data_IF_088054287655
#
_entry.id   IF_088054287655
#
_cell.length_a   1.000
_cell.length_b   1.000
_cell.length_c   1.000
_cell.angle_alpha   90.00
_cell.angle_beta   90.00
_cell.angle_gamma   90.00
#
_symmetry.space_group_name_H-M   'P 1'
#
loop_
_entity.id
_entity.type
_entity.pdbx_description
1 polymer ?
#
# COMPACT_ATOMS: atom_id res chain seq x y z
N UNK A 1 -14.03 -13.91 14.13
CA UNK A 1 -14.79 -12.80 13.51
C UNK A 1 -14.06 -11.69 13.67
N UNK A 2 -13.77 -10.65 12.64
CA UNK A 2 -13.20 -9.11 13.38
C UNK A 2 -14.67 -8.40 13.49
N UNK A 3 -14.97 -7.86 14.68
CA UNK A 3 -16.05 -7.14 15.01
C UNK A 3 -15.80 -5.77 15.26
N UNK A 4 -16.64 -4.74 14.46
CA UNK A 4 -16.64 -3.45 14.49
C UNK A 4 -18.00 -3.13 15.14
N UNK A 5 -17.88 -2.26 16.53
CA UNK A 5 -19.22 -1.82 16.28
C UNK A 5 -19.81 -0.45 15.65
N UNK A 6 -21.08 -0.49 15.92
CA UNK A 6 -21.84 0.69 15.99
C UNK A 6 -20.95 2.03 15.97
N UNK A 7 -20.53 2.99 15.35
CA UNK A 7 -19.67 4.68 16.28
C UNK A 7 -20.36 5.45 16.51
N UNK A 8 -19.70 5.95 17.65
CA UNK A 8 -20.07 7.48 17.86
C UNK A 8 -18.95 8.19 17.94
N UNK A 9 -20.04 9.32 17.57
CA UNK A 9 -19.17 10.84 17.95
C UNK A 9 -19.35 11.66 18.97
N UNK A 10 -18.39 12.02 19.71
CA UNK A 10 -18.35 12.78 20.43
C UNK A 10 -17.52 14.25 20.43
N UNK A 11 -17.95 15.44 21.41
CA UNK A 11 -17.27 16.41 20.89
C UNK A 11 -15.97 16.62 22.38
N UNK A 12 -15.07 17.18 22.11
CA UNK A 12 -13.86 17.12 23.08
C UNK A 12 -13.16 18.60 22.72
N UNK A 13 -13.53 19.65 23.06
CA UNK A 13 -13.32 21.16 23.19
C UNK A 13 -13.84 21.84 21.62
N UNK A 14 -12.61 22.10 20.76
CA UNK A 14 -12.79 22.29 19.56
C UNK A 14 -12.76 20.89 18.69
N UNK A 15 -12.95 19.84 19.02
CA UNK A 15 -12.82 18.79 18.10
C UNK A 15 -13.96 17.50 17.97
N UNK A 16 -14.26 16.93 17.12
CA UNK A 16 -14.57 16.06 17.03
C UNK A 16 -13.99 14.72 17.31
N UNK A 17 -14.78 13.55 17.75
CA UNK A 17 -14.05 12.29 18.39
C UNK A 17 -14.85 11.04 17.70
N UNK A 18 -14.50 10.54 16.68
CA UNK A 18 -15.23 9.35 16.20
C UNK A 18 -14.54 8.27 16.85
N UNK A 19 -15.52 6.93 17.79
CA UNK A 19 -14.75 6.28 17.98
C UNK A 19 -15.74 4.53 17.66
N UNK A 20 -15.34 3.98 17.99
CA UNK A 20 -15.81 2.18 17.50
C UNK A 20 -14.25 1.28 18.40
N UNK A 21 -15.52 0.01 18.75
CA UNK A 21 -14.98 -1.07 19.32
C UNK A 21 -14.77 -1.77 18.51
N UNK A 22 -13.13 -2.07 18.26
CA UNK A 22 -12.63 -3.31 17.38
C UNK A 22 -12.57 -4.72 18.74
N UNK A 23 -12.97 -5.55 17.92
CA UNK A 23 -13.08 -7.16 18.93
C UNK A 23 -13.10 -8.48 17.94
N UNK A 24 -12.65 -9.06 18.32
CA UNK A 24 -12.28 -10.60 17.79
C UNK A 24 -10.85 -11.27 17.04
N UNK A 25 -10.17 -9.73 17.66
CA UNK A 25 -8.60 -10.35 17.08
C UNK A 25 -7.79 -9.56 18.15
N UNK A 26 -6.30 -9.83 18.35
CA UNK A 26 -5.87 -8.71 18.96
C UNK A 26 -4.45 -8.08 17.68
N UNK A 27 -3.97 -6.56 18.13
CA UNK A 27 -4.90 -6.29 19.77
C UNK A 27 -6.68 -5.63 19.27
N UNK A 28 -7.71 -5.81 20.14
CA UNK A 28 -8.70 -5.61 20.57
C UNK A 28 -8.44 -3.92 21.35
N UNK A 29 -9.79 -3.40 20.76
CA UNK A 29 -9.89 -1.91 21.74
C UNK A 29 -10.34 -0.68 20.85
N UNK A 30 -10.74 0.24 21.47
CA UNK A 30 -11.57 1.56 20.94
C UNK A 30 -11.00 2.13 19.67
N UNK A 31 -11.27 1.82 18.45
CA UNK A 31 -10.53 2.47 17.10
C UNK A 31 -10.92 4.06 17.79
N UNK A 32 -9.97 5.27 17.20
CA UNK A 32 -10.51 6.57 17.61
C UNK A 32 -10.17 7.06 16.33
N UNK A 33 -10.69 8.60 15.76
CA UNK A 33 -10.30 9.33 15.06
C UNK A 33 -10.34 10.75 15.86
N UNK A 34 -9.84 11.74 15.85
CA UNK A 34 -9.99 13.05 16.02
C UNK A 34 -9.92 14.11 14.84
N UNK A 35 -10.30 15.04 15.10
CA UNK A 35 -10.43 16.04 13.68
C UNK A 35 -11.23 17.26 14.23
N UNK A 36 -11.12 18.48 13.90
CA UNK A 36 -11.85 19.74 14.09
C UNK A 36 -13.37 19.25 13.77
N UNK A 37 -13.61 20.07 14.86
CA UNK A 37 -15.45 19.86 14.78
C UNK A 37 -16.31 20.65 13.95
N UNK A 38 -15.77 21.73 13.10
CA UNK A 38 -16.19 22.25 12.26
C UNK A 38 -16.21 20.78 10.80
N UNK A 39 -15.57 20.07 10.73
CA UNK A 39 -16.44 18.84 10.01
C UNK A 39 -16.67 17.50 10.67
N UNK A 40 -17.99 17.55 11.62
CA UNK A 40 -18.25 16.58 12.34
C UNK A 40 -18.71 15.43 11.06
N UNK A 41 -18.82 14.28 11.79
CA UNK A 41 -19.76 13.87 10.52
C UNK A 41 -20.59 13.07 10.36
N UNK A 42 -21.53 12.92 9.31
CA UNK A 42 -22.33 12.09 9.42
C UNK A 42 -22.77 10.55 10.53
N UNK A 43 -23.50 9.80 10.35
CA UNK A 43 -23.67 8.53 11.09
C UNK A 43 -23.26 7.77 9.27
N UNK A 44 -23.71 7.99 8.30
CA UNK A 44 -23.06 6.72 7.33
C UNK A 44 -21.48 7.34 7.00
N UNK A 45 -20.69 8.67 7.17
CA UNK A 45 -19.57 8.56 7.28
C UNK A 45 -18.94 7.65 7.93
N UNK A 46 -18.88 7.89 9.09
CA UNK A 46 -18.68 6.94 10.22
C UNK A 46 -18.41 5.82 9.73
N UNK A 47 -19.43 5.31 9.61
CA UNK A 47 -19.81 3.52 9.28
C UNK A 47 -18.80 3.44 7.83
N UNK A 48 -18.99 3.96 7.00
CA UNK A 48 -18.08 3.65 5.86
C UNK A 48 -16.59 4.27 6.06
N UNK A 49 -15.89 5.16 7.02
CA UNK A 49 -14.93 5.29 7.20
C UNK A 49 -14.50 3.70 8.19
N UNK A 50 -15.10 3.09 8.89
CA UNK A 50 -14.76 1.86 9.52
C UNK A 50 -14.46 0.68 8.76
N UNK A 51 -15.28 0.72 7.70
CA UNK A 51 -15.57 -0.49 6.79
C UNK A 51 -13.75 -0.95 5.85
N UNK A 52 -12.94 0.15 5.43
CA UNK A 52 -11.76 -0.60 4.37
C UNK A 52 -10.95 -0.90 5.59
N UNK A 53 -10.74 -0.48 6.81
CA UNK A 53 -9.98 -0.76 8.23
C UNK A 53 -10.19 -2.51 9.08
N UNK A 54 -11.56 -2.47 9.06
CA UNK A 54 -12.09 -3.73 8.60
C UNK A 54 -12.36 -4.89 7.41
N UNK A 55 -12.08 -4.14 6.78
CA UNK A 55 -11.86 -5.30 5.30
C UNK A 55 -10.63 -5.60 5.56
N UNK A 56 -9.54 -4.93 6.05
CA UNK A 56 -8.33 -5.34 5.77
C UNK A 56 -7.68 -6.17 7.09
N UNK A 57 -7.97 -5.97 7.81
CA UNK A 57 -8.21 -6.47 9.26
C UNK A 57 -8.63 -8.09 8.82
N UNK A 58 -9.71 -8.20 8.48
CA UNK A 58 -10.42 -9.37 8.30
C UNK A 58 -9.58 -10.52 7.03
N UNK A 59 -9.30 -9.97 6.19
CA UNK A 59 -8.20 -10.23 5.04
C UNK A 59 -6.94 -10.92 5.70
N UNK A 60 -6.24 -10.12 6.96
CA UNK A 60 -5.00 -10.09 7.04
C UNK A 60 -5.31 -11.20 8.56
N UNK A 61 -6.21 -11.55 8.83
CA UNK A 61 -6.21 -12.23 9.86
C UNK A 61 -7.19 -13.51 9.94
N UNK A 62 -7.59 -13.85 8.49
CA UNK A 62 -8.48 -15.07 8.01
C UNK A 62 -9.38 -14.78 9.00
N UNK A 63 -10.57 -14.28 9.07
CA UNK A 63 -11.30 -13.92 9.75
C UNK A 63 -12.57 -13.12 8.39
N UNK A 64 -14.18 -13.57 9.01
CA UNK A 64 -15.42 -13.14 8.52
C UNK A 64 -15.19 -11.47 9.30
N UNK A 65 -15.99 -10.62 8.62
CA UNK A 65 -16.49 -8.85 8.91
C UNK A 65 -17.37 -8.68 9.43
N UNK A 66 -17.73 -8.79 10.84
CA UNK A 66 -18.79 -8.23 10.95
C UNK A 66 -18.56 -6.62 11.25
N UNK A 67 -19.71 -5.94 10.81
CA UNK A 67 -19.83 -4.63 11.12
C UNK A 67 -21.20 -3.99 11.30
N UNK A 68 -21.12 -3.19 12.91
CA UNK A 68 -22.69 -3.46 13.31
C UNK A 68 -23.11 -2.07 12.68
N UNK A 69 -23.13 -1.44 11.91
CA UNK A 69 -23.47 -0.27 10.55
C UNK A 69 -23.74 -0.73 9.19
N UNK A 70 -24.43 -0.24 8.74
CA UNK A 70 -24.63 -0.13 7.29
C UNK A 70 -23.83 0.58 6.35
N UNK A 71 -23.42 0.26 5.55
CA UNK A 71 -21.97 0.83 5.00
C UNK A 71 -22.79 1.18 3.32
N UNK A 72 -22.13 2.12 2.22
CA UNK A 72 -22.40 2.50 1.37
C UNK A 72 -22.43 1.25 -0.07
N UNK A 73 -23.02 0.69 -0.67
CA UNK A 73 -23.72 0.03 -1.62
C UNK A 73 -22.89 -0.17 -2.55
N UNK A 74 -21.88 1.09 -2.99
CA UNK A 74 -20.57 1.35 -4.09
C UNK A 74 -19.40 0.23 -3.04
N UNK A 75 -19.15 1.04 -1.66
CA UNK A 75 -17.83 0.50 -0.78
C UNK A 75 -18.14 -1.21 -1.09
N UNK A 76 -19.23 -1.95 -0.98
CA UNK A 76 -19.92 -3.19 -1.10
C UNK A 76 -19.40 -3.95 -2.34
N UNK A 77 -19.96 -3.12 -3.19
CA UNK A 77 -19.80 -3.78 -4.49
C UNK A 77 -18.18 -3.61 -4.93
N UNK A 78 -17.43 -2.86 -4.60
CA UNK A 78 -16.13 -3.06 -4.93
C UNK A 78 -14.93 -3.58 -4.14
N UNK A 79 -15.68 -4.13 -2.86
CA UNK A 79 -14.94 -4.89 -1.62
C UNK A 79 -14.21 -6.20 -2.31
N UNK A 80 -14.81 -6.89 -3.36
CA UNK A 80 -14.89 -8.08 -3.90
C UNK A 80 -13.57 -8.01 -4.67
N UNK A 81 -13.50 -6.91 -5.75
CA UNK A 81 -12.18 -6.04 -6.41
C UNK A 81 -11.33 -5.99 -5.70
N UNK A 82 -11.36 -5.37 -4.36
CA UNK A 82 -10.36 -4.77 -3.57
C UNK A 82 -9.63 -6.43 -2.58
N UNK A 83 -10.88 -7.16 -2.41
CA UNK A 83 -9.93 -8.52 -2.00
C UNK A 83 -9.21 -9.18 -3.17
N UNK A 84 -9.59 -9.41 -4.28
CA UNK A 84 -9.04 -10.06 -4.95
C UNK A 84 -7.54 -9.51 -5.31
N UNK A 85 -7.25 -7.98 -5.82
CA UNK A 85 -5.94 -7.85 -5.76
C UNK A 85 -5.17 -8.15 -4.61
N UNK A 86 -5.38 -7.69 -3.57
CA UNK A 86 -4.91 -7.77 -2.15
C UNK A 86 -4.10 -9.42 -2.32
N UNK A 87 -5.15 -10.23 -2.45
CA UNK A 87 -5.24 -11.61 -1.89
C UNK A 87 -4.01 -11.82 -2.73
N UNK A 88 -3.92 -11.26 -4.48
CA UNK A 88 -3.18 -11.74 -5.48
C UNK A 88 -1.86 -10.92 -5.29
N UNK A 89 -2.18 -10.10 -4.69
CA UNK A 89 -0.53 -9.55 -4.58
C UNK A 89 0.47 -10.14 -3.35
N UNK A 90 -0.67 -10.73 -2.09
CA UNK A 90 0.06 -10.92 -0.72
C UNK A 90 -0.52 -12.00 -0.77
N UNK A 91 -0.08 -13.43 -1.19
CA UNK A 91 -1.15 -14.55 -1.20
C UNK A 91 -0.54 -14.94 0.63
N UNK A 92 0.38 -14.67 1.30
CA UNK A 92 0.40 -15.53 2.74
C UNK A 92 0.06 -14.14 3.71
N UNK A 93 -0.49 -13.50 3.30
CA UNK A 93 -0.76 -12.53 4.26
C UNK A 93 -2.16 -12.26 3.96
N UNK A 94 -3.16 -11.96 2.96
CA UNK A 94 -4.55 -11.76 2.60
C UNK A 94 -5.10 -12.96 2.18
N UNK A 95 -6.12 -13.50 2.65
CA UNK A 95 -7.01 -14.28 2.14
C UNK A 95 -8.90 -13.21 2.22
N UNK A 96 -9.30 -13.92 1.28
CA UNK A 96 -10.43 -13.37 0.92
C UNK A 96 -11.34 -13.49 1.97
N UNK A 97 -12.19 -12.69 2.87
CA UNK A 97 -13.07 -12.11 4.13
C UNK A 97 -14.34 -12.55 4.04
N UNK A 98 -15.55 -13.22 4.44
CA UNK A 98 -16.65 -13.23 4.04
C UNK A 98 -17.02 -11.85 4.74
N UNK A 99 -17.91 -11.38 4.38
CA UNK A 99 -18.28 -9.97 4.59
C UNK A 99 -19.84 -10.15 5.94
N UNK A 100 -20.07 -9.64 6.91
CA UNK A 100 -21.54 -9.70 7.34
C UNK A 100 -21.82 -8.26 7.46
N UNK A 101 -22.10 -7.61 6.53
CA UNK A 101 -22.07 -6.29 6.71
C UNK A 101 -23.44 -5.76 5.27
N UNK A 102 -24.44 -4.92 6.20
CA UNK A 102 -25.66 -4.69 5.71
C UNK A 102 -25.60 -3.64 4.44
N UNK A 103 -26.04 -3.27 3.26
CA UNK A 103 -25.75 -2.13 2.32
C UNK A 103 -26.57 -1.04 3.50
N UNK A 104 -26.30 0.15 3.10
CA UNK A 104 -27.30 1.27 3.45
C UNK A 104 -28.28 1.08 2.67
N UNK A 105 -29.64 1.54 2.85
CA UNK A 105 -31.08 1.60 2.08
C UNK A 105 -31.28 3.16 2.55
N UNK A 106 -31.54 3.54 1.13
CA UNK A 106 -32.31 4.91 1.18
C UNK A 106 -31.56 5.79 0.37
N UNK A 107 -31.74 7.14 0.31
CA UNK A 107 -30.81 8.07 -0.26
C UNK A 107 -29.35 8.35 0.33
N UNK A 108 -28.45 8.84 -0.52
CA UNK A 108 -26.89 8.86 0.29
C UNK A 108 -27.12 9.85 0.29
N UNK A 109 -26.06 10.47 1.39
CA UNK A 109 -25.52 11.65 1.86
C UNK A 109 -25.27 12.49 0.62
N UNK A 110 -25.58 13.73 0.87
CA UNK A 110 -24.74 14.84 0.05
C UNK A 110 -23.46 14.85 -0.38
N UNK A 111 -23.47 14.70 -1.39
CA UNK A 111 -22.00 15.22 -1.59
C UNK A 111 -21.16 16.41 -1.10
N UNK A 112 -20.06 16.21 -0.39
CA UNK A 112 -19.25 17.52 -0.66
C UNK A 112 -19.21 18.09 -1.49
N UNK A 113 -19.35 19.94 -1.72
CA UNK A 113 -18.46 20.62 -2.95
C UNK A 113 -17.23 20.56 -2.58
N UNK A 114 -16.06 20.73 -2.17
CA UNK A 114 -14.43 21.17 -1.70
C UNK A 114 -14.06 20.03 -2.30
N UNK A 115 -12.95 19.94 -2.65
CA UNK A 115 -11.73 19.04 -2.64
C UNK A 115 -10.72 19.07 -1.67
N UNK A 116 -10.20 17.87 -1.18
CA UNK A 116 -8.77 17.50 -0.13
C UNK A 116 -8.19 16.93 -1.24
N UNK A 117 -6.46 17.29 -0.51
CA UNK A 117 -5.28 16.23 -0.82
C UNK A 117 -4.79 16.29 0.76
N UNK A 118 -4.48 14.58 0.84
CA UNK A 118 -3.25 14.22 1.70
C UNK A 118 -2.39 15.43 1.75
N UNK A 119 -1.50 15.85 2.84
CA UNK A 119 -0.48 16.99 2.36
C UNK A 119 0.40 16.25 3.97
N UNK A 120 1.80 15.72 3.09
CA UNK A 120 2.63 15.26 4.45
C UNK A 120 3.88 16.45 4.50
N UNK A 121 3.59 17.30 3.55
CA UNK A 121 4.97 18.36 3.23
C UNK A 121 6.06 17.75 2.15
N UNK A 122 5.80 16.67 1.70
CA UNK A 122 6.99 15.73 1.00
C UNK A 122 6.56 15.95 -0.47
N UNK A 123 7.45 15.69 -1.64
CA UNK A 123 7.67 16.03 -3.22
C UNK A 123 6.17 15.83 -3.26
N UNK A 124 5.46 14.47 -2.82
CA UNK A 124 4.18 13.85 -3.90
C UNK A 124 3.14 14.81 -3.48
N UNK A 125 2.94 14.94 -2.24
CA UNK A 125 1.72 15.83 -1.81
C UNK A 125 1.98 17.83 -2.45
N UNK A 126 3.37 17.88 -2.08
CA UNK A 126 3.97 19.32 -3.35
C UNK A 126 3.19 19.76 -4.17
N UNK A 127 3.96 18.58 -5.22
CA UNK A 127 3.51 18.07 -6.64
C UNK A 127 2.09 18.15 -6.94
N UNK A 128 1.05 17.13 -6.17
CA UNK A 128 -0.15 16.95 -6.08
C UNK A 128 -0.93 18.53 -6.06
N UNK A 129 -0.52 18.94 -4.85
CA UNK A 129 -0.73 20.77 -4.75
C UNK A 129 -1.04 21.61 -5.90
N UNK A 130 0.30 21.44 -6.47
CA UNK A 130 1.16 22.34 -7.39
C UNK A 130 0.07 22.00 -8.74
N UNK A 131 -0.19 21.03 -8.91
CA UNK A 131 -1.06 20.45 -10.07
C UNK A 131 -2.26 20.83 -10.19
N UNK A 132 -2.64 20.76 -8.93
CA UNK A 132 -4.70 20.88 -8.94
C UNK A 132 -4.82 22.13 -7.69
N UNK A 133 -4.05 22.98 -7.87
CA UNK A 133 -4.27 23.89 -7.00
C UNK A 133 -5.37 24.50 -7.30
N UNK A 134 -6.02 24.95 -8.37
CA UNK A 134 -7.48 25.39 -8.71
C UNK A 134 -8.45 24.55 -7.35
N UNK A 135 -8.55 23.34 -7.76
CA UNK A 135 -9.50 22.22 -7.67
C UNK A 135 -9.40 22.13 -5.65
N UNK A 136 -8.13 21.90 -5.63
CA UNK A 136 -7.98 21.54 -4.26
C UNK A 136 -8.16 22.63 -3.24
N UNK A 137 -8.85 22.94 -2.15
CA UNK A 137 -9.53 23.56 -1.13
C UNK A 137 -8.90 23.55 0.74
N UNK A 138 -8.51 22.33 0.35
CA UNK A 138 -8.26 21.73 1.93
C UNK A 138 -7.08 21.30 1.73
N UNK A 139 -6.21 20.97 2.62
CA UNK A 139 -4.92 19.92 2.89
C UNK A 139 -5.30 19.21 4.18
N UNK A 140 -5.24 18.19 4.02
CA UNK A 140 -5.24 17.19 5.22
C UNK A 140 -3.76 16.51 5.46
N UNK A 141 -3.43 16.73 7.12
CA UNK A 141 -2.53 15.93 7.59
C UNK A 141 -2.64 14.83 8.89
N UNK A 142 -2.65 13.57 9.38
CA UNK A 142 -3.16 13.15 10.04
C UNK A 142 -1.81 12.36 10.83
N UNK A 143 -2.36 12.93 12.06
CA UNK A 143 -0.95 12.54 13.03
C UNK A 143 -1.03 10.99 13.54
N UNK A 144 -0.23 9.87 13.90
CA UNK A 144 -0.63 8.70 14.17
C UNK A 144 -0.25 7.79 13.02
N UNK A 145 0.15 8.23 11.74
CA UNK A 145 -0.25 7.63 10.30
C UNK A 145 1.82 7.62 10.47
N UNK A 146 2.28 9.09 9.72
CA UNK A 146 3.77 8.74 9.19
C UNK A 146 4.63 9.23 11.12
N UNK A 147 3.88 10.34 11.93
CA UNK A 147 4.34 10.85 12.73
C UNK A 147 3.24 9.87 14.27
N UNK A 148 4.33 9.14 14.78
CA UNK A 148 3.40 8.61 16.43
C UNK A 148 2.65 9.31 17.07
N UNK A 149 1.66 9.69 17.54
CA UNK A 149 1.30 10.27 18.15
C UNK A 149 1.95 10.80 19.95
N UNK A 150 3.04 9.36 20.27
CA UNK A 150 4.11 10.09 21.41
C UNK A 150 4.67 10.84 20.90
N UNK A 151 5.01 11.05 19.64
CA UNK A 151 6.31 11.89 19.48
C UNK A 151 5.95 14.00 19.47
N UNK A 152 5.84 14.32 20.62
CA UNK A 152 4.96 15.64 20.95
C UNK A 152 5.38 16.61 19.95
N UNK A 153 6.45 16.47 20.27
CA UNK A 153 7.75 18.16 19.78
C UNK A 153 7.46 17.98 17.86
N UNK A 154 7.91 16.90 17.48
CA UNK A 154 8.22 16.61 16.06
C UNK A 154 6.54 16.82 15.37
N UNK A 155 5.82 16.16 16.01
CA UNK A 155 4.52 16.85 16.04
C UNK A 155 4.34 17.94 15.73
N UNK A 156 4.27 19.33 16.73
CA UNK A 156 4.25 20.44 16.82
C UNK A 156 5.55 21.01 15.29
N UNK A 157 6.72 20.66 15.74
CA UNK A 157 7.35 21.24 14.23
C UNK A 157 6.84 21.24 13.05
N UNK A 158 6.65 20.13 12.55
CA UNK A 158 6.06 19.53 11.59
C UNK A 158 4.63 20.13 11.58
N UNK A 159 3.68 20.22 12.47
CA UNK A 159 2.35 21.52 12.17
C UNK A 159 2.69 22.55 11.39
N UNK A 160 3.64 23.00 12.24
CA UNK A 160 4.04 24.81 12.14
C UNK A 160 4.34 25.05 10.60
N UNK A 161 5.20 24.03 10.33
CA UNK A 161 5.50 23.79 8.91
C UNK A 161 4.52 23.47 7.45
N UNK A 162 3.25 22.68 7.95
CA UNK A 162 2.42 22.46 7.23
C UNK A 162 1.51 23.70 7.20
N UNK A 163 1.11 24.30 8.28
CA UNK A 163 0.45 25.50 8.17
C UNK A 163 0.50 26.60 7.66
N UNK A 164 2.25 26.97 8.01
CA UNK A 164 2.70 28.14 7.10
C UNK A 164 2.51 27.68 5.19
N UNK A 165 2.61 26.04 5.27
CA UNK A 165 2.52 25.80 3.73
C UNK A 165 1.51 25.87 3.06
N UNK A 166 -0.15 25.55 3.90
CA UNK A 166 -1.45 25.54 3.77
C UNK A 166 -1.90 27.24 3.79
N UNK A 167 -1.15 27.91 4.68
CA UNK A 167 -1.41 29.37 4.46
C UNK A 167 -1.16 30.09 3.31
N UNK A 168 0.48 29.97 3.23
CA UNK A 168 1.19 30.48 1.63
C UNK A 168 0.35 30.16 0.75
N UNK A 169 0.31 28.76 0.12
CA UNK A 169 -0.57 28.15 -0.30
C UNK A 169 -2.37 28.97 -1.31
N UNK A 170 -3.05 29.86 0.27
CA UNK A 170 -4.01 29.89 0.15
C UNK A 170 -5.37 28.79 0.31
N UNK A 171 -4.41 27.62 1.26
CA UNK A 171 -5.42 26.52 1.36
C UNK A 171 -5.92 26.46 3.09
N UNK A 172 -6.97 25.47 3.08
CA UNK A 172 -7.08 25.14 4.63
C UNK A 172 -6.37 24.16 4.99
N UNK A 173 -5.73 23.75 6.48
CA UNK A 173 -5.39 22.82 6.85
C UNK A 173 -6.12 21.93 8.00
N UNK A 174 -6.25 21.11 7.49
CA UNK A 174 -7.06 20.01 8.38
C UNK A 174 -6.38 18.88 9.20
N UNK A 175 -6.25 19.14 10.63
CA UNK A 175 -4.68 18.60 11.38
C UNK A 175 -5.84 17.36 12.12
N UNK A 176 -5.90 16.15 11.48
CA UNK A 176 -6.49 15.32 12.59
C UNK A 176 -5.62 14.10 13.16
N UNK A 177 -6.07 12.93 14.20
CA UNK A 177 -5.52 12.05 14.55
C UNK A 177 -6.23 11.05 14.70
N UNK A 178 -5.24 10.16 14.73
CA UNK A 178 -5.96 8.21 14.90
C UNK A 178 -4.78 7.57 15.55
N UNK A 179 -5.92 6.36 16.03
CA UNK A 179 -4.81 5.28 16.64
C UNK A 179 -4.65 4.49 15.30
N UNK A 180 -5.32 4.07 14.53
CA UNK A 180 -5.15 3.00 13.47
C UNK A 180 -4.70 2.19 13.52
N UNK A 181 -3.00 2.90 12.90
CA UNK A 181 -1.61 1.85 13.44
C UNK A 181 -1.79 1.01 14.44
N UNK A 182 -2.21 1.16 15.58
CA UNK A 182 -2.04 0.22 16.90
C UNK A 182 -2.57 -1.38 16.34
N UNK A 183 -3.80 -1.41 15.48
CA UNK A 183 -4.27 -2.08 15.02
C UNK A 183 -4.07 -3.03 13.65
N UNK A 184 -3.30 -1.91 13.04
CA UNK A 184 -2.89 -2.60 11.77
C UNK A 184 -1.63 -3.11 11.54
N UNK A 185 -1.01 -2.53 11.83
CA UNK A 185 0.95 -3.02 12.21
C UNK A 185 0.97 -4.69 12.47
N UNK A 186 0.27 -5.02 13.76
CA UNK A 186 0.70 -6.49 14.02
C UNK A 186 0.46 -7.32 12.75
N UNK A 187 -0.68 -7.15 12.26
CA UNK A 187 -0.65 -8.09 11.08
C UNK A 187 -0.33 -7.65 9.72
N UNK A 188 -0.16 -6.29 9.22
CA UNK A 188 0.61 -5.80 8.22
C UNK A 188 1.52 -4.79 8.07
N UNK A 189 1.79 -4.67 7.01
CA UNK A 189 2.95 -3.62 6.85
C UNK A 189 2.36 -2.41 6.49
N UNK A 190 2.86 -1.53 7.34
CA UNK A 190 2.18 -0.52 6.71
C UNK A 190 2.05 0.36 5.75
N UNK A 191 3.60 0.14 5.05
CA UNK A 191 4.08 0.90 3.80
C UNK A 191 3.84 0.36 2.70
N UNK A 192 3.70 -1.19 2.94
CA UNK A 192 3.37 -1.71 1.67
C UNK A 192 1.83 -2.12 1.10
N UNK A 193 0.88 -1.88 2.34
CA UNK A 193 -0.26 -2.95 2.85
C UNK A 193 -1.44 -1.68 2.85
N UNK A 194 -1.45 -0.99 4.17
CA UNK A 194 -2.46 -0.61 4.82
C UNK A 194 -2.47 0.69 4.82
N UNK A 195 -1.54 1.42 4.05
CA UNK A 195 -1.88 3.37 4.79
C UNK A 195 -2.69 3.68 3.38
N UNK A 196 -2.95 3.18 2.52
CA UNK A 196 -3.80 4.03 1.37
C UNK A 196 -5.29 3.55 1.98
N UNK A 197 -5.62 2.15 2.68
CA UNK A 197 -6.80 2.47 3.33
C UNK A 197 -7.21 3.01 4.39
N UNK A 198 -5.82 3.28 5.12
CA UNK A 198 -6.17 4.10 6.70
C UNK A 198 -6.65 5.50 5.98
N UNK A 199 -5.83 6.18 5.54
CA UNK A 199 -5.68 7.69 4.75
C UNK A 199 -7.65 7.63 4.20
N UNK A 200 -7.80 6.80 3.39
CA UNK A 200 -9.35 6.87 2.95
C UNK A 200 -10.32 6.71 4.20
N UNK A 201 -10.15 5.96 4.92
CA UNK A 201 -10.57 5.69 5.99
C UNK A 201 -11.09 7.27 7.05
N UNK A 202 -9.79 8.11 6.61
CA UNK A 202 -9.95 9.12 7.75
C UNK A 202 -10.70 9.79 7.01
N UNK A 203 -10.45 9.53 5.88
CA UNK A 203 -11.09 10.99 4.30
C UNK A 203 -12.18 10.89 4.19
N UNK A 204 -13.18 9.59 4.50
CA UNK A 204 -14.52 9.46 4.79
C UNK A 204 -15.15 10.17 5.54
N UNK A 205 -14.89 10.41 6.83
CA UNK A 205 -15.52 10.90 7.89
C UNK A 205 -15.43 12.55 7.60
N UNK A 206 -14.43 12.98 6.26
CA UNK A 206 -14.72 14.47 5.68
C UNK A 206 -15.88 14.72 4.78
N UNK A 207 -16.76 13.65 4.03
CA UNK A 207 -17.11 13.55 3.01
C UNK A 207 -17.94 14.53 3.32
N UNK A 208 -19.20 14.88 4.21
CA UNK A 208 -20.16 15.75 4.48
C UNK A 208 -19.93 17.14 3.81
N UNK A 209 -18.61 17.27 3.75
CA UNK A 209 -18.08 18.76 3.30
C UNK A 209 -16.75 18.40 1.98
N UNK A 210 -16.02 17.40 1.86
CA UNK A 210 -15.09 17.26 0.59
C UNK A 210 -15.96 15.81 -0.05
N UNK A 211 -15.90 16.41 -1.52
CA UNK A 211 -16.91 14.94 -2.41
C UNK A 211 -15.86 14.81 -2.96
N UNK A 212 -14.43 15.02 -3.02
CA UNK A 212 -13.44 14.77 -4.13
C UNK A 212 -11.70 14.52 -3.14
N UNK A 213 -11.46 13.73 -3.18
CA UNK A 213 -9.73 13.39 -2.43
C UNK A 213 -8.71 12.81 -3.44
N UNK A 214 -7.78 13.90 -4.02
CA UNK A 214 -6.69 13.72 -4.23
C UNK A 214 -5.68 13.21 -3.82
N UNK A 215 -5.40 11.93 -3.84
CA UNK A 215 -4.28 11.07 -3.06
C UNK A 215 -2.65 10.66 -4.07
N UNK A 216 -2.04 11.58 -2.81
CA UNK A 216 -0.34 11.61 -4.06
C UNK A 216 0.27 10.48 -4.18
N UNK A 217 0.12 10.19 -5.71
CA UNK A 217 1.22 8.93 -6.24
C UNK A 217 2.32 8.74 -5.45
N UNK A 218 3.26 7.61 -5.14
CA UNK A 218 4.55 7.82 -4.58
C UNK A 218 5.23 7.12 -6.14
N UNK A 219 4.72 6.40 -6.80
CA UNK A 219 5.26 5.86 -7.89
C UNK A 219 4.69 6.43 -9.15
N UNK A 220 5.61 6.25 -10.63
CA UNK A 220 4.60 6.07 -11.78
C UNK A 220 4.21 5.15 -12.07
N UNK A 221 3.75 5.37 -13.47
CA UNK A 221 2.87 4.21 -13.98
C UNK A 221 3.80 3.46 -14.78
N UNK A 222 4.83 3.43 -14.88
CA UNK A 222 6.21 2.35 -14.85
C UNK A 222 7.02 1.86 -13.82
N UNK A 223 6.94 2.15 -12.75
CA UNK A 223 7.72 1.58 -11.81
C UNK A 223 6.07 0.94 -10.46
N UNK A 224 5.15 1.00 -11.18
CA UNK A 224 4.14 0.27 -10.23
C UNK A 224 4.49 -1.05 -9.98
N UNK A 225 4.03 -1.43 -8.21
CA UNK A 225 4.27 -2.51 -8.36
C UNK A 225 3.07 -3.11 -6.71
N UNK A 226 2.85 -4.26 -6.12
CA UNK A 226 2.08 -3.98 -5.09
C UNK A 226 2.28 -3.48 -3.79
N UNK A 227 1.35 -2.26 -3.58
CA UNK A 227 1.59 -1.13 -2.20
C UNK A 227 0.46 -0.83 -1.94
N UNK A 228 0.38 -0.41 -0.40
CA UNK A 228 -0.79 0.28 0.36
C UNK A 228 -1.62 1.14 -0.63
N UNK A 229 -1.21 1.98 -1.48
CA UNK A 229 -1.96 3.14 -2.45
C UNK A 229 -1.36 2.81 -3.22
N UNK A 230 -2.25 2.80 -4.40
CA UNK A 230 -2.01 2.55 -5.71
C UNK A 230 -3.29 2.78 -6.62
N UNK A 231 -2.77 3.39 -8.32
CA UNK A 231 -3.95 3.48 -9.22
C UNK A 231 -5.02 2.22 -9.26
N UNK A 232 -4.88 1.25 -8.99
CA UNK A 232 -5.63 0.11 -9.41
C UNK A 232 -6.72 -0.13 -8.05
N UNK A 233 -6.18 0.51 -6.87
CA UNK A 233 -6.87 0.20 -5.96
C UNK A 233 -7.63 1.31 -4.81
N UNK A 234 -6.97 2.63 -4.96
CA UNK A 234 -7.49 3.40 -4.58
C UNK A 234 -8.74 4.42 -5.03
N UNK A 235 -9.35 4.19 -6.41
CA UNK A 235 -10.29 4.47 -6.56
C UNK A 235 -11.26 3.78 -6.34
N UNK A 236 -11.06 2.51 -6.00
CA UNK A 236 -11.83 1.46 -5.54
C UNK A 236 -13.10 1.75 -3.79
N UNK A 237 -12.19 2.39 -3.31
CA UNK A 237 -12.74 3.06 -2.16
C UNK A 237 -13.53 4.27 -2.18
N UNK A 238 -14.04 4.48 -3.52
CA UNK A 238 -14.90 5.78 -3.63
C UNK A 238 -16.28 5.09 -2.96
N UNK A 239 -17.04 5.98 -2.94
CA UNK A 239 -18.88 6.09 -2.70
C UNK A 239 -19.52 6.79 -3.39
N UNK A 240 -20.71 6.71 -3.25
CA UNK A 240 -21.71 7.68 -3.82
C UNK A 240 -21.36 9.38 -3.66
N UNK A 241 -20.27 9.42 -2.62
CA UNK A 241 -20.56 10.95 -2.21
C UNK A 241 -19.24 11.61 -2.21
N UNK A 242 -18.54 10.34 -1.89
CA UNK A 242 -16.35 10.41 -1.89
C UNK A 242 -16.16 10.11 -3.04
N UNK A 243 -15.29 10.88 -4.06
CA UNK A 243 -15.16 10.36 -5.25
C UNK A 243 -12.92 10.29 -4.77
N UNK A 244 -12.33 9.20 -5.05
CA UNK A 244 -10.79 8.97 -4.72
C UNK A 244 -10.39 8.88 -6.14
N UNK A 245 -9.13 9.84 -6.08
CA UNK A 245 -8.65 9.91 -7.61
C UNK A 245 -6.93 10.21 -6.88
N UNK A 246 -6.25 8.71 -7.58
CA UNK A 246 -5.23 8.37 -7.15
C UNK A 246 -4.35 9.62 -8.43
N UNK A 247 -3.64 10.32 -7.74
CA UNK A 247 -2.77 12.22 -8.59
C UNK A 247 -1.33 11.79 -8.66
N UNK A 248 -0.95 12.06 -9.74
CA UNK A 248 0.43 11.96 -10.10
C UNK A 248 1.47 10.87 -10.18
N UNK A 249 0.78 9.79 -10.57
CA UNK A 249 1.63 8.88 -11.37
C UNK A 249 1.80 8.86 -12.71
N UNK A 250 1.48 9.78 -13.27
CA UNK A 250 2.03 10.31 -14.71
C UNK A 250 3.35 10.33 -14.82
N UNK A 251 3.93 10.70 -13.54
CA UNK A 251 5.06 11.56 -13.34
C UNK A 251 6.46 10.63 -12.27
N UNK A 252 7.18 11.05 -12.64
CA UNK A 252 8.43 9.96 -12.01
C UNK A 252 9.03 11.17 -10.59
N UNK A 253 9.15 10.35 -10.00
CA UNK A 253 10.12 11.56 -8.55
C UNK A 253 10.77 12.82 -9.19
N UNK A 254 12.02 12.51 -9.90
CA UNK A 254 12.68 13.27 -10.36
C UNK A 254 11.61 14.62 -11.12
N UNK A 255 10.99 14.09 -11.81
CA UNK A 255 9.76 14.95 -12.62
C UNK A 255 8.76 15.89 -11.80
N UNK A 256 8.57 15.07 -10.76
CA UNK A 256 7.40 15.85 -9.49
C UNK A 256 8.65 16.44 -8.61
N UNK A 257 10.04 16.14 -8.03
CA UNK A 257 11.17 17.42 -7.52
C UNK A 257 10.89 18.56 -8.26
N UNK A 258 11.35 18.59 -9.76
CA UNK A 258 11.88 19.49 -10.83
C UNK A 258 10.60 20.16 -10.84
N UNK A 259 8.98 20.02 -10.88
CA UNK A 259 7.84 20.88 -11.23
C UNK A 259 7.49 21.76 -9.66
N UNK A 260 8.24 20.87 -8.56
CA UNK A 260 7.79 21.52 -7.06
C UNK A 260 9.60 22.62 -6.95
N UNK A 261 10.88 22.48 -7.37
CA UNK A 261 11.79 23.10 -7.39
C UNK A 261 12.31 24.83 -7.29
N UNK A 262 11.19 25.30 -8.17
CA UNK A 262 10.90 26.78 -8.12
C UNK A 262 9.77 27.33 -7.39
N UNK A 263 8.89 26.33 -6.36
CA UNK A 263 8.04 27.00 -5.53
C UNK A 263 8.82 27.62 -4.15
N UNK A 264 8.16 28.56 -3.85
CA UNK A 264 9.05 29.12 -2.84
C UNK A 264 8.50 28.64 -1.45
N UNK A 265 7.31 27.75 -1.67
CA UNK A 265 6.50 27.30 -0.58
C UNK A 265 7.38 26.15 -0.26
N UNK A 266 7.83 24.84 -1.07
CA UNK A 266 8.24 23.93 -1.13
C UNK A 266 9.61 24.26 -0.96
N UNK A 267 10.45 25.10 -1.44
CA UNK A 267 11.59 25.88 -0.89
C UNK A 267 11.87 26.07 0.62
N UNK A 268 10.86 26.70 1.16
CA UNK A 268 10.77 26.53 2.53
C UNK A 268 10.67 25.30 3.57
N UNK A 269 9.35 24.56 2.90
CA UNK A 269 9.07 23.57 3.91
C UNK A 269 8.67 22.35 3.55
N UNK A 270 9.64 22.02 2.31
CA UNK A 270 9.97 20.24 2.06
C UNK A 270 10.09 19.68 3.01
N UNK A 271 9.46 18.60 3.55
CA UNK A 271 9.49 17.08 4.36
C UNK A 271 10.03 16.39 3.81
N UNK A 272 11.08 15.72 3.15
CA UNK A 272 10.92 13.85 2.81
C UNK A 272 11.49 13.16 3.64
N UNK A 273 11.84 13.07 4.76
CA UNK A 273 12.67 12.80 5.96
C UNK A 273 11.48 11.71 6.72
N UNK A 274 12.12 10.46 7.17
CA UNK A 274 11.48 9.24 7.38
C UNK A 274 11.84 8.91 8.87
N UNK A 275 12.98 9.81 8.92
CA UNK A 275 13.38 9.41 10.69
C UNK A 275 13.04 10.59 10.87
N UNK A 276 12.94 10.35 12.38
CA UNK A 276 11.94 10.69 13.80
C UNK A 276 13.32 11.44 14.98
N UNK A 277 14.05 11.72 14.41
CA UNK A 277 15.68 12.33 15.22
C UNK A 277 15.75 13.48 15.25
N UNK A 278 14.71 14.33 15.30
CA UNK A 278 14.71 16.06 15.66
C UNK A 278 14.89 16.97 14.32
N UNK A 279 15.72 16.74 13.90
CA UNK A 279 15.75 16.92 12.26
C UNK A 279 14.64 17.07 11.60
N UNK A 280 14.43 18.09 10.53
CA UNK A 280 12.92 18.66 10.08
C UNK A 280 13.41 17.27 9.02
N UNK A 281 14.75 17.58 7.55
CA UNK A 281 15.29 16.59 7.15
C UNK A 281 16.56 16.07 7.67
N UNK A 282 16.77 15.36 7.67
CA UNK A 282 18.17 14.44 8.13
C UNK A 282 19.53 14.46 7.21
N UNK A 283 19.22 14.94 6.09
CA UNK A 283 20.06 14.97 4.99
C UNK A 283 20.54 13.92 4.61
N UNK A 284 20.91 12.65 5.21
CA UNK A 284 21.54 11.45 4.65
C UNK A 284 20.64 10.21 4.59
N UNK A 285 19.55 10.10 5.27
CA UNK A 285 18.55 9.36 5.01
C UNK A 285 18.49 9.13 3.50
N UNK A 286 17.63 7.59 2.76
CA UNK A 286 17.54 7.13 1.48
C UNK A 286 16.47 8.72 0.91
N UNK A 287 14.88 8.79 1.87
CA UNK A 287 14.63 9.85 0.95
C UNK A 287 15.08 11.44 0.68
N UNK A 288 16.10 11.98 2.19
CA UNK A 288 16.64 13.00 1.90
C UNK A 288 18.22 12.78 0.79
N UNK A 289 19.04 12.19 0.60
CA UNK A 289 19.52 11.66 -0.62
C UNK A 289 19.20 11.93 -1.56
N UNK A 290 17.93 11.41 -2.04
CA UNK A 290 17.67 10.78 -3.69
C UNK A 290 16.83 12.00 -4.01
N UNK A 291 16.13 12.85 -3.43
CA UNK A 291 15.64 14.48 -3.09
C UNK A 291 16.56 15.45 -3.81
N UNK A 292 18.11 14.95 -2.61
CA UNK A 292 18.93 16.35 -2.68
C UNK A 292 19.49 16.14 -3.92
N UNK A 293 19.41 15.22 -4.74
CA UNK A 293 20.29 14.50 -5.85
C UNK A 293 19.37 15.23 -7.09
N UNK A 294 18.39 15.05 -7.29
CA UNK A 294 17.11 15.69 -7.91
C UNK A 294 17.40 17.04 -8.01
N UNK A 295 17.50 17.97 -6.70
CA UNK A 295 17.13 19.23 -6.33
C UNK A 295 19.08 19.77 -6.50
N UNK A 296 20.11 19.04 -6.30
CA UNK A 296 21.31 19.75 -6.86
C UNK A 296 21.08 19.85 -8.68
N UNK A 297 20.65 18.58 -8.98
CA UNK A 297 21.34 18.04 -10.71
C UNK A 297 19.98 19.17 -11.24
N UNK A 298 19.31 19.77 -11.16
CA UNK A 298 17.80 20.91 -11.13
C UNK A 298 18.50 22.79 -10.67
N UNK A 299 20.07 22.78 -10.18
CA UNK A 299 20.64 23.38 -9.51
C UNK A 299 19.62 24.27 -8.30
N UNK A 300 18.55 23.57 -7.61
CA UNK A 300 18.18 24.34 -6.80
C UNK A 300 18.36 24.03 -5.34
N UNK A 301 19.17 22.98 -5.13
CA UNK A 301 19.25 22.71 -3.38
C UNK A 301 19.78 23.82 -2.45
N UNK A 302 20.40 24.79 -3.24
CA UNK A 302 20.53 25.85 -2.26
C UNK A 302 19.77 26.92 -2.11
N UNK A 303 18.38 26.88 -2.17
CA UNK A 303 17.36 27.60 -1.89
C UNK A 303 16.63 26.90 -1.29
N UNK A 304 17.13 25.53 -0.81
CA UNK A 304 15.77 24.56 -0.01
C UNK A 304 16.59 24.61 1.62
N UNK A 305 15.94 26.03 1.99
CA UNK A 305 16.02 25.75 3.76
C UNK A 305 16.13 24.82 4.93
N UNK A 306 15.47 23.45 4.09
CA UNK A 306 15.26 22.21 5.32
C UNK A 306 16.20 21.56 4.87
N UNK A 307 17.37 21.49 3.84
CA UNK A 307 18.72 20.83 3.55
C UNK A 307 19.95 21.21 3.94
N UNK A 308 20.35 21.27 4.99
CA UNK A 308 21.57 21.74 5.47
C UNK A 308 23.11 21.36 4.57
N UNK A 309 23.21 20.47 3.99
CA UNK A 309 24.45 20.04 2.91
C UNK A 309 24.20 19.48 1.79
N UNK A 310 24.91 20.09 0.98
CA UNK A 310 25.10 19.40 -0.12
C UNK A 310 25.07 18.02 -0.41
N UNK A 311 25.19 17.91 -1.74
CA UNK A 311 25.10 15.98 -2.24
C UNK A 311 26.46 15.13 -2.07
N UNK A 312 27.16 14.24 -1.09
CA UNK A 312 28.42 14.00 -1.48
C UNK A 312 28.18 12.53 -2.00
N UNK A 313 28.76 12.32 -3.29
CA UNK A 313 28.72 11.20 -3.94
C UNK A 313 29.07 9.83 -3.01
N UNK A 314 29.98 9.94 -2.22
CA UNK A 314 30.59 8.91 -1.09
C UNK A 314 29.56 8.35 -0.42
N UNK A 315 28.48 9.51 0.30
CA UNK A 315 27.21 9.02 0.93
C UNK A 315 26.21 8.44 -0.18
N UNK A 316 26.13 8.89 -1.31
CA UNK A 316 25.06 8.19 -2.25
C UNK A 316 25.75 6.66 -2.69
N UNK A 317 26.64 6.38 -2.50
CA UNK A 317 27.46 5.13 -2.87
C UNK A 317 27.43 4.11 -1.47
N UNK A 318 27.19 4.49 -0.41
CA UNK A 318 27.57 4.11 1.08
C UNK A 318 25.65 3.78 1.14
N UNK A 319 24.61 4.34 0.87
CA UNK A 319 23.15 4.26 0.78
C UNK A 319 23.02 2.57 0.36
N UNK A 320 23.48 2.55 -1.62
CA UNK A 320 23.40 1.40 -1.79
C UNK A 320 22.07 1.44 -2.45
N UNK A 321 21.32 0.33 -3.17
CA UNK A 321 20.09 -0.24 -3.62
C UNK A 321 20.16 -1.50 -3.13
N UNK A 322 18.62 -1.43 -2.41
CA UNK A 322 18.83 -2.86 -1.69
C UNK A 322 17.42 -3.15 -2.12
N UNK A 323 16.27 -3.16 -2.56
CA UNK A 323 15.25 -3.17 -3.17
C UNK A 323 14.55 -2.52 -4.36
N UNK A 324 13.71 -3.23 -4.62
CA UNK A 324 12.87 -2.29 -6.24
C UNK A 324 12.46 -1.10 -5.84
N UNK A 325 11.98 -0.25 -4.73
CA UNK A 325 11.87 0.59 -4.58
C UNK A 325 13.03 1.96 -4.81
N UNK A 326 14.36 0.87 -4.12
CA UNK A 326 15.26 1.83 -3.98
C UNK A 326 16.04 2.06 -5.65
N UNK A 327 15.75 0.89 -6.38
CA UNK A 327 16.23 0.47 -7.91
C UNK A 327 15.20 1.69 -8.54
N UNK A 328 13.94 1.89 -8.15
CA UNK A 328 13.25 2.80 -9.41
C UNK A 328 13.86 4.42 -9.19
N UNK A 329 13.61 4.52 -7.91
CA UNK A 329 14.36 5.89 -8.04
C UNK A 329 15.86 6.06 -7.93
N UNK A 330 16.78 4.94 -7.82
CA UNK A 330 18.05 5.00 -7.99
C UNK A 330 18.19 5.54 -9.85
N UNK A 331 17.40 4.33 -11.03
CA UNK A 331 17.09 4.77 -11.83
C UNK A 331 17.11 6.37 -12.74
N UNK A 332 15.78 6.59 -12.07
CA UNK A 332 15.72 8.17 -12.07
C UNK A 332 16.53 9.18 -12.54
N UNK A 333 17.09 9.09 -10.97
CA UNK A 333 18.15 9.93 -10.19
C UNK A 333 19.54 9.87 -11.24
N UNK A 334 20.03 8.58 -11.97
CA UNK A 334 21.22 8.18 -12.48
C UNK A 334 20.77 8.66 -13.89
N UNK A 335 19.56 8.38 -14.33
CA UNK A 335 19.38 9.04 -15.74
C UNK A 335 19.66 10.75 -15.63
N UNK A 336 18.81 11.39 -14.71
CA UNK A 336 18.96 12.87 -14.64
C UNK A 336 20.19 13.47 -14.64
N UNK A 337 21.71 12.43 -13.91
CA UNK A 337 22.75 12.75 -13.62
C UNK A 337 23.38 12.54 -14.93
N UNK A 338 23.05 11.69 -15.52
CA UNK A 338 24.07 11.55 -17.30
C UNK A 338 23.41 12.97 -17.84
N UNK A 339 21.81 13.23 -18.10
CA UNK A 339 21.61 14.01 -18.36
C UNK A 339 22.35 15.46 -18.38
N UNK A 340 22.78 15.57 -17.03
CA UNK A 340 23.28 16.91 -16.90
C UNK A 340 24.85 17.30 -16.68
N UNK A 341 25.14 15.53 -17.12
CA UNK A 341 27.09 15.58 -17.07
C UNK A 341 27.63 15.61 -15.73
N UNK A 342 26.70 15.16 -14.67
CA UNK A 342 27.26 14.94 -13.35
C UNK A 342 27.73 13.74 -13.21
N UNK A 343 29.05 12.87 -13.91
CA UNK A 343 29.53 11.90 -14.00
C UNK A 343 30.06 11.37 -11.96
N UNK A 344 30.29 12.46 -11.97
CA UNK A 344 30.29 11.85 -9.86
C UNK A 344 29.47 11.30 -9.60
N UNK A 345 27.86 12.11 -9.93
CA UNK A 345 26.58 10.83 -9.17
C UNK A 345 26.36 9.96 -10.26
N UNK A 346 26.33 10.08 -11.07
CA UNK A 346 26.30 9.14 -12.20
C UNK A 346 26.75 7.88 -11.66
N UNK A 347 28.15 7.61 -11.56
CA UNK A 347 29.29 6.69 -11.26
C UNK A 347 28.75 6.07 -9.87
N UNK A 348 28.42 6.92 -8.81
CA UNK A 348 27.99 6.47 -7.85
C UNK A 348 26.52 6.01 -7.82
N UNK A 349 25.72 6.31 -8.41
CA UNK A 349 24.49 5.74 -8.46
C UNK A 349 24.80 4.22 -9.40
N UNK A 350 25.31 4.63 -10.42
CA UNK A 350 25.46 3.45 -11.40
C UNK A 350 26.12 1.83 -10.47
N UNK A 351 27.00 1.74 -9.75
CA UNK A 351 27.47 1.16 -9.61
C UNK A 351 26.77 0.37 -8.86
N UNK A 352 25.87 1.24 -7.86
CA UNK A 352 24.86 0.72 -6.95
C UNK A 352 23.57 -0.57 -7.60
N UNK A 353 23.31 0.47 -8.49
CA UNK A 353 22.50 -0.20 -9.44
C UNK A 353 22.62 -1.16 -10.31
N UNK A 354 24.18 -1.48 -10.61
CA UNK A 354 24.56 -3.15 -11.18
C UNK A 354 24.91 -3.56 -10.60
N UNK A 355 25.16 -3.87 -8.98
CA UNK A 355 25.42 -4.35 -7.81
C UNK A 355 24.18 -5.03 -7.54
N UNK A 356 23.18 -4.54 -7.44
CA UNK A 356 21.62 -5.04 -7.37
C UNK A 356 21.32 -5.84 -8.21
N UNK A 357 21.43 -5.33 -9.75
CA UNK A 357 20.55 -6.24 -10.96
C UNK A 357 21.30 -7.36 -10.94
N UNK A 358 23.12 -7.42 -10.27
CA UNK A 358 23.45 -8.77 -10.43
C UNK A 358 22.85 -9.65 -9.48
N UNK A 359 23.33 -9.63 -8.41
CA UNK A 359 22.95 -9.87 -7.13
C UNK A 359 21.49 -10.42 -7.10
N UNK A 360 20.08 -9.77 -8.36
CA UNK A 360 18.89 -10.39 -8.36
C UNK A 360 18.93 -11.23 -9.61
N UNK A 361 19.89 -11.38 -10.11
CA UNK A 361 19.83 -12.28 -11.36
C UNK A 361 20.75 -13.72 -11.05
N UNK A 362 21.63 -13.06 -9.84
CA UNK A 362 21.95 -14.69 -9.44
C UNK A 362 21.32 -15.09 -8.56
N UNK A 363 20.47 -14.23 -7.47
CA UNK A 363 19.40 -15.23 -6.87
C UNK A 363 18.59 -15.85 -7.65
N UNK A 364 17.80 -15.39 -8.53
CA UNK A 364 16.91 -15.94 -9.74
C UNK A 364 17.21 -17.42 -9.94
N UNK A 365 18.57 -17.49 -10.93
CA UNK A 365 19.34 -18.36 -11.05
C UNK A 365 18.94 -19.52 -10.06
N UNK A 366 20.14 -19.02 -8.59
CA UNK A 366 19.85 -19.86 -7.77
C UNK A 366 18.63 -20.59 -7.53
N UNK A 367 17.57 -19.80 -7.44
CA UNK A 367 15.98 -20.27 -7.37
C UNK A 367 15.58 -21.21 -8.25
N UNK A 368 15.81 -21.16 -9.53
CA UNK A 368 15.68 -22.31 -10.76
C UNK A 368 16.43 -23.23 -10.43
N UNK A 369 17.54 -23.08 -10.47
CA UNK A 369 18.62 -24.51 -10.00
C UNK A 369 18.14 -25.49 -8.73
N UNK A 370 17.34 -24.55 -7.76
CA UNK A 370 16.93 -25.61 -6.70
C UNK A 370 15.87 -26.02 -7.49
N UNK A 371 14.73 -25.47 -7.75
CA UNK A 371 13.35 -26.20 -8.34
C UNK A 371 13.55 -27.15 -9.43
N UNK A 372 14.35 -26.57 -10.26
CA UNK A 372 14.82 -27.78 -11.20
C UNK A 372 15.10 -29.14 -10.10
N UNK A 373 16.21 -28.62 -9.11
CA UNK A 373 16.73 -30.34 -8.42
C UNK A 373 15.78 -30.78 -7.64
N UNK A 374 14.89 -29.94 -7.19
CA UNK A 374 13.59 -30.23 -6.42
C UNK A 374 12.76 -31.18 -7.28
N UNK A 375 12.38 -30.46 -8.41
CA UNK A 375 11.47 -31.55 -9.69
C UNK A 375 11.77 -32.73 -10.39
N UNK A 376 13.43 -32.99 -10.20
CA UNK A 376 13.98 -34.58 -10.37
C UNK A 376 14.16 -35.08 -9.32
N UNK A 377 14.43 -34.56 -8.59
CA UNK A 377 13.75 -35.90 -6.57
C UNK A 377 12.60 -36.34 -6.92
N UNK A 378 11.48 -35.28 -6.72
CA UNK A 378 10.22 -35.67 -7.27
C UNK A 378 9.59 -36.82 -8.27
N UNK A 379 10.36 -36.35 -9.64
CA UNK A 379 10.37 -37.30 -10.62
C UNK A 379 10.69 -38.80 -10.70
N UNK A 380 12.20 -38.84 -9.84
CA UNK A 380 13.00 -40.19 -9.67
C UNK A 380 12.11 -41.04 -8.71
N UNK A 381 11.18 -40.32 -7.55
CA UNK A 381 10.80 -41.00 -6.46
C UNK A 381 9.53 -41.66 -7.37
N UNK A 382 8.92 -40.32 -8.14
CA UNK A 382 7.44 -41.15 -8.65
C UNK A 382 7.78 -42.49 -9.59
N UNK A 383 9.13 -42.40 -9.97
CA UNK A 383 9.60 -43.62 -11.56
C UNK A 383 9.70 -44.74 -10.30
N UNK A 384 10.47 -44.46 -8.88
CA UNK A 384 10.78 -45.62 -8.20
C UNK A 384 9.31 -46.32 -7.96
N UNK A 385 8.10 -45.62 -7.17
CA UNK A 385 7.29 -45.97 -7.12
C UNK A 385 6.52 -46.57 -8.38
N UNK A 386 6.45 -46.23 -9.24
CA UNK A 386 6.21 -46.76 -10.62
C UNK A 386 6.43 -48.45 -10.95
N UNK A 387 7.79 -48.40 -10.89
CA UNK A 387 8.77 -49.35 -10.90
C UNK A 387 8.05 -50.48 -9.87
N UNK A 388 8.01 -50.07 -8.60
CA UNK A 388 7.52 -50.84 -7.56
C UNK A 388 6.46 -51.60 -8.10
N UNK A 389 5.06 -50.70 -8.52
CA UNK A 389 4.20 -51.32 -8.67
C UNK A 389 3.81 -52.23 -9.85
N UNK A 390 4.99 -51.60 -10.94
CA UNK A 390 4.92 -52.95 -12.25
C UNK A 390 5.66 -54.39 -11.36
N UNK A 391 6.46 -53.89 -10.64
CA UNK A 391 6.92 -55.63 -9.98
C UNK A 391 6.00 -56.13 -9.21
N UNK A 392 4.98 -55.49 -8.93
CA UNK A 392 3.98 -56.47 -8.37
C UNK A 392 3.55 -57.66 -8.93
N UNK A 393 3.32 -58.80 -8.55
CA UNK A 393 2.83 -60.18 -9.29
C UNK A 393 1.84 -59.94 -9.60
N UNK A 394 0.93 -59.67 -9.62
CA UNK A 394 -0.62 -59.31 -10.00
C UNK A 394 -0.64 -58.07 -11.37
N UNK A 395 0.12 -57.18 -11.00
CA UNK A 395 0.52 -56.17 -12.51
C UNK A 395 1.61 -56.58 -13.55
N UNK A 396 2.43 -57.84 -12.77
CA UNK A 396 3.12 -58.18 -14.17
C UNK A 396 2.10 -58.99 -14.55
N UNK A 397 1.04 -60.08 -14.18
CA UNK A 397 0.32 -61.10 -14.78
C UNK A 397 -0.30 -60.41 -15.91
N UNK A 398 -0.86 -59.25 -15.39
CA UNK A 398 -1.94 -58.44 -16.12
C UNK A 398 -1.11 -57.56 -17.49
N UNK A 399 0.08 -57.03 -17.31
CA UNK A 399 1.01 -57.12 -17.96
C UNK A 399 1.00 -57.90 -19.44
N UNK A 400 1.35 -59.21 -18.77
CA UNK A 400 1.89 -60.24 -20.08
C UNK A 400 0.77 -60.33 -20.48
N UNK A 401 -0.48 -60.74 -19.75
CA UNK A 401 -1.94 -61.09 -20.38
C UNK A 401 -2.07 -59.77 -21.68
N UNK A 402 -2.37 -58.74 -21.35
CA UNK A 402 -2.47 -57.45 -22.05
C UNK A 402 -1.36 -57.59 -23.35
N UNK A 403 -0.47 -58.00 -23.30
CA UNK A 403 0.94 -58.39 -24.30
C UNK A 403 0.40 -59.14 -25.50
N UNK A 404 0.12 -60.60 -24.84
CA UNK A 404 -0.52 -61.33 -25.68
C UNK A 404 -2.11 -61.56 -25.90
N UNK A 405 -2.68 -60.93 -25.56
CA UNK A 405 -4.18 -60.00 -26.15
C UNK A 405 -3.97 -59.43 -27.33
N UNK A 406 -2.95 -58.59 -27.39
CA UNK A 406 -2.90 -57.49 -28.44
C UNK A 406 -2.01 -58.24 -29.25
N UNK A 407 -1.43 -59.23 -29.00
CA UNK A 407 -0.68 -60.04 -30.67
C UNK A 407 -1.55 -60.99 -30.87
N UNK A 408 -3.02 -61.73 -30.25
CA UNK A 408 -3.79 -62.30 -31.19
C UNK A 408 -4.85 -61.72 -31.27
N UNK A 409 -4.98 -60.08 -31.64
CA UNK A 409 -6.16 -59.17 -31.73
C UNK A 409 -7.20 -59.23 -31.00
N UNK A 410 -6.96 -59.35 -29.87
CA UNK A 410 -8.14 -59.52 -28.27
C UNK A 410 -8.08 -58.28 -27.64
N UNK A 411 -8.88 -57.65 -27.30
CA UNK A 411 -9.45 -56.70 -26.36
C UNK A 411 -9.09 -57.20 -24.77
N UNK A 412 -8.10 -56.76 -24.25
CA UNK A 412 -8.21 -57.19 -22.74
C UNK A 412 -9.30 -56.52 -22.10
N UNK A 413 -10.36 -57.90 -21.14
CA UNK A 413 -11.30 -57.17 -20.53
C UNK A 413 -10.92 -56.58 -19.11
N UNK A 414 -11.46 -55.14 -18.86
CA UNK A 414 -11.01 -54.61 -17.68
C UNK A 414 -10.92 -55.65 -16.42
N UNK A 415 -10.71 -55.80 -15.24
CA UNK A 415 -10.82 -56.50 -14.21
C UNK A 415 -12.25 -55.71 -13.79
N UNK A 416 -13.24 -56.67 -13.64
CA UNK A 416 -14.13 -56.06 -13.09
C UNK A 416 -13.70 -55.94 -11.65
N UNK A 417 -13.68 -54.85 -10.68
CA UNK A 417 -13.48 -54.11 -9.42
C UNK A 417 -15.13 -55.21 -8.92
N UNK A 418 -14.73 -55.62 -7.86
CA UNK A 418 -15.97 -55.97 -6.97
C UNK A 418 -16.50 -55.04 -5.69
N UNK A 419 -17.69 -54.00 -6.27
CA UNK A 419 -18.11 -53.54 -5.73
C UNK A 419 -18.85 -53.77 -4.38
N UNK A 420 -17.79 -53.96 -3.35
CA UNK A 420 -18.56 -54.34 -2.64
C UNK A 420 -19.97 -53.48 -1.73
N UNK A 421 -20.97 -53.65 -1.74
CA UNK A 421 -22.39 -52.92 -1.71
C UNK A 421 -22.07 -52.50 0.29
N UNK A 422 -21.82 -51.27 0.62
CA UNK A 422 -22.23 -50.96 1.77
C UNK A 422 -23.28 -50.10 2.10
N UNK A 423 -24.62 -50.78 1.63
CA UNK A 423 -26.04 -49.87 2.13
C UNK A 423 -25.88 -50.20 3.82
N UNK A 424 -26.49 -49.37 4.36
CA UNK A 424 -27.71 -49.65 5.59
C UNK A 424 -26.23 -49.43 6.96
N UNK A 425 -26.15 -48.23 7.46
CA UNK A 425 -26.94 -47.69 8.39
C UNK A 425 -26.77 -46.73 8.78
#
# INVERSE_FOLDING_TARGET
MVRISTPEVARDGDDAVVTAELSGIRPAGTIRYRFPVAYEPTPEAMADALFPIGLMLAMATDHELVLDAPVSPALLAQSETIQDVFAAWYPGTFSRARLEVAPRTGSAPPTGERALSTFTGGVDSFYTLHRNSDAISSLLFVHGFDIPLAHKEFRKVTSEHLQASAAAAGKELIEGATNLRRFLNPHMKWSTMSHGAAIISFVLLLSGTHGTLYLPASYSYNDLFPWGSHPLVDPLWSTEYLTVRHDGAGATRVAKTRAIAHDPVAQEHLRVCFQKTGDYNCDRCKKCVRTKIALELEGQLGTFTTFAEGVDPEAVRRLGVHSETDLAFARENLEFARAQGRDDIADALGGSVEAYLAARTAHAESGEQQEVARLRAQLEEANAQVAALESLPTVRAWNSARRIARRVGAEPRRPVGRDRERRRA
#
